data_IF_064392287483
#
_entry.id   IF_064392287483
#
_cell.length_a   1.000
_cell.length_b   1.000
_cell.length_c   1.000
_cell.angle_alpha   90.00
_cell.angle_beta   90.00
_cell.angle_gamma   90.00
#
_symmetry.space_group_name_H-M   'P 1'
#
loop_
_entity.id
_entity.type
_entity.pdbx_description
1 polymer ?
#
# COMPACT_ATOMS: atom_id res chain seq x y z
N UNK A 1 20.57 11.39 13.29
CA UNK A 1 20.42 9.80 12.72
C UNK A 1 19.96 9.60 11.31
N UNK A 2 19.87 8.26 10.72
CA UNK A 2 20.20 8.14 9.25
C UNK A 2 18.94 6.81 9.24
N UNK A 3 17.84 6.92 8.05
CA UNK A 3 16.55 6.15 7.62
C UNK A 3 16.95 5.54 6.47
N UNK A 4 17.39 4.00 6.93
CA UNK A 4 17.54 3.12 5.58
C UNK A 4 15.70 2.94 4.99
N UNK A 5 15.66 2.54 4.00
CA UNK A 5 13.91 2.50 3.30
C UNK A 5 14.80 1.62 1.94
N UNK A 6 13.91 0.59 2.19
CA UNK A 6 13.84 -0.84 1.58
C UNK A 6 13.23 -0.48 0.26
N UNK A 7 12.96 -0.14 -0.71
CA UNK A 7 12.33 -0.11 -1.98
C UNK A 7 13.12 -0.68 -3.35
N UNK A 8 13.33 -1.83 -3.21
CA UNK A 8 13.66 -2.69 -3.92
C UNK A 8 12.09 -4.04 -4.35
N UNK A 9 11.43 -4.12 -3.61
CA UNK A 9 10.73 -5.27 -4.37
C UNK A 9 10.01 -4.80 -5.36
N UNK A 10 9.47 -5.98 -6.41
CA UNK A 10 8.20 -5.65 -7.39
C UNK A 10 7.23 -5.71 -7.11
N UNK A 11 6.98 -5.79 -5.49
CA UNK A 11 5.60 -5.58 -4.84
C UNK A 11 4.10 -6.42 -6.02
N UNK A 12 4.37 -7.63 -6.12
CA UNK A 12 3.88 -8.29 -6.87
C UNK A 12 1.82 -8.44 -6.51
N UNK A 13 1.80 -8.10 -5.02
CA UNK A 13 0.43 -8.33 -5.22
C UNK A 13 -0.23 -6.91 -5.44
N UNK A 14 0.22 -5.81 -5.53
CA UNK A 14 -0.42 -4.34 -5.88
C UNK A 14 0.04 -4.30 -7.39
N UNK A 15 0.09 -4.96 -8.22
CA UNK A 15 0.32 -4.76 -9.81
C UNK A 15 -1.13 -3.57 -9.93
N UNK A 16 -0.54 -2.80 -10.19
CA UNK A 16 -1.00 -1.69 -11.06
C UNK A 16 0.46 -1.94 -12.38
N UNK A 17 -0.38 -1.80 -13.42
CA UNK A 17 0.56 -1.67 -14.94
C UNK A 17 1.36 -1.00 -14.69
N UNK A 18 2.84 -0.93 -14.79
CA UNK A 18 4.17 0.04 -15.49
C UNK A 18 4.73 0.61 -14.22
N UNK A 19 4.16 0.44 -12.93
CA UNK A 19 4.79 1.27 -11.95
C UNK A 19 5.33 0.96 -10.81
N UNK A 20 6.48 0.96 -10.44
CA UNK A 20 7.28 0.59 -8.81
C UNK A 20 6.12 0.54 -8.04
N UNK A 21 6.13 -0.37 -6.90
CA UNK A 21 5.38 -0.06 -5.99
C UNK A 21 5.14 0.95 -4.72
N UNK A 22 6.55 1.76 -4.93
CA UNK A 22 6.87 2.80 -3.97
C UNK A 22 6.27 4.37 -4.70
N UNK A 23 6.37 4.01 -5.77
CA UNK A 23 5.50 4.93 -6.50
C UNK A 23 4.15 5.16 -6.62
N UNK A 24 3.15 4.02 -5.77
CA UNK A 24 1.80 3.76 -6.30
C UNK A 24 1.41 5.07 -5.59
N UNK A 25 0.33 6.15 -6.21
CA UNK A 25 -0.32 7.54 -5.16
C UNK A 25 -1.13 6.33 -4.62
N UNK A 26 -1.53 7.16 -3.36
CA UNK A 26 -2.86 7.09 -2.45
C UNK A 26 -3.10 8.42 -1.83
N UNK A 27 -4.05 8.65 -2.34
CA UNK A 27 -4.88 10.17 -2.46
C UNK A 27 -3.75 11.29 -3.48
N UNK A 28 -3.47 11.05 -4.42
CA UNK A 28 -2.27 11.88 -5.15
C UNK A 28 -1.00 11.60 -5.02
N UNK A 29 -0.61 11.20 -3.83
CA UNK A 29 0.72 10.76 -3.31
C UNK A 29 1.47 9.98 -2.97
N UNK A 30 2.67 9.52 -4.00
CA UNK A 30 3.15 8.43 -4.03
C UNK A 30 3.84 7.80 -2.43
N UNK A 31 3.40 6.83 -2.58
CA UNK A 31 4.10 5.88 -1.14
C UNK A 31 4.87 6.10 -0.40
N UNK A 32 6.13 6.35 -0.93
CA UNK A 32 7.63 6.61 -0.27
C UNK A 32 7.86 8.06 -0.15
N UNK A 33 6.94 9.36 -0.85
CA UNK A 33 7.22 10.49 -0.68
C UNK A 33 5.95 10.28 0.63
N UNK A 34 4.75 9.68 0.71
CA UNK A 34 4.24 9.58 2.55
C UNK A 34 5.10 9.32 3.33
N UNK A 35 6.14 8.30 3.05
CA UNK A 35 7.04 7.48 4.36
C UNK A 35 8.13 8.58 4.77
N UNK A 36 8.90 8.76 3.66
CA UNK A 36 9.95 10.46 3.86
C UNK A 36 9.28 11.12 4.20
N UNK A 37 8.37 12.19 4.12
CA UNK A 37 7.59 13.27 4.87
C UNK A 37 6.98 13.07 6.00
N UNK A 38 6.75 11.66 6.22
CA UNK A 38 6.32 11.50 7.96
C UNK A 38 7.42 11.09 8.98
N UNK A 39 8.81 10.59 8.45
CA UNK A 39 10.49 10.72 8.62
C UNK A 39 10.86 12.02 8.76
N UNK A 40 10.86 12.97 7.82
CA UNK A 40 11.24 14.35 7.96
C UNK A 40 10.28 15.92 9.13
N UNK A 41 9.21 15.19 9.58
CA UNK A 41 8.23 15.79 10.19
C UNK A 41 9.12 15.21 12.13
N UNK A 42 10.11 14.14 12.05
CA UNK A 42 10.47 13.96 13.49
C UNK A 42 11.98 13.84 12.79
N UNK A 43 12.20 15.33 12.01
CA UNK A 43 13.60 16.03 12.24
C UNK A 43 14.57 15.02 11.86
N UNK A 44 14.63 13.80 10.76
CA UNK A 44 15.73 13.43 9.79
C UNK A 44 15.55 13.16 8.76
N UNK A 45 16.24 13.64 7.91
CA UNK A 45 16.93 14.40 6.56
C UNK A 45 17.33 13.50 5.72
N UNK A 46 17.92 12.79 6.64
CA UNK A 46 19.51 11.89 5.83
C UNK A 46 18.69 10.30 5.66
N UNK A 47 18.93 10.02 4.15
CA UNK A 47 18.14 8.87 3.53
C UNK A 47 19.44 7.75 2.89
N UNK A 48 18.81 6.77 3.35
CA UNK A 48 19.60 5.56 2.32
C UNK A 48 18.55 5.01 1.57
N UNK A 49 18.52 4.48 0.50
CA UNK A 49 17.19 4.41 -0.10
C UNK A 49 17.50 3.26 -0.66
N UNK A 50 17.59 1.64 -0.59
CA UNK A 50 17.16 0.54 -1.48
C UNK A 50 16.99 0.79 -2.52
N UNK A 51 17.35 0.88 -3.76
CA UNK A 51 16.58 0.49 -4.84
C UNK A 51 16.78 -0.65 -5.66
N UNK A 52 15.94 -1.35 -6.75
CA UNK A 52 16.02 -2.56 -7.49
C UNK A 52 14.61 -2.84 -8.60
N UNK A 53 14.24 -3.56 -8.63
CA UNK A 53 13.11 -3.22 -9.62
C UNK A 53 12.37 -2.33 -9.80
N UNK A 54 12.68 -2.04 -11.33
CA UNK A 54 12.63 -0.27 -11.81
C UNK A 54 12.94 0.52 -10.97
N UNK A 55 14.22 -0.14 -10.50
CA UNK A 55 15.53 1.52 -9.80
C UNK A 55 14.90 2.77 -10.59
N UNK A 56 15.59 2.59 -11.64
CA UNK A 56 15.38 4.14 -12.11
C UNK A 56 14.09 5.31 -12.40
N UNK A 57 13.38 4.24 -12.39
CA UNK A 57 11.94 5.26 -12.06
C UNK A 57 11.81 5.71 -10.51
N UNK A 58 12.38 4.74 -9.86
CA UNK A 58 12.13 5.29 -7.77
C UNK A 58 13.27 6.53 -7.68
N UNK A 59 14.45 6.32 -8.39
CA UNK A 59 15.82 7.04 -8.44
C UNK A 59 14.56 8.50 -9.31
N UNK A 60 14.68 9.07 -10.10
CA UNK A 60 14.22 9.73 -10.89
C UNK A 60 13.34 10.96 -10.34
N UNK A 61 12.35 9.97 -10.07
CA UNK A 61 11.60 10.42 -9.02
C UNK A 61 11.89 11.37 -7.52
N UNK A 62 12.74 10.37 -6.85
CA UNK A 62 13.47 10.58 -5.44
C UNK A 62 14.71 11.85 -5.65
N UNK A 63 14.89 11.92 -6.95
CA UNK A 63 15.99 12.98 -6.86
C UNK A 63 14.92 14.34 -7.14
N UNK A 64 14.12 14.11 -7.97
CA UNK A 64 13.24 15.57 -7.47
C UNK A 64 13.18 15.87 -6.29
N UNK A 65 12.21 15.10 -5.99
CA UNK A 65 11.68 14.78 -4.39
C UNK A 65 12.79 15.63 -3.33
N UNK A 66 13.96 14.92 -3.24
CA UNK A 66 15.12 15.50 -2.89
C UNK A 66 15.39 16.84 -2.74
N UNK A 67 15.52 17.18 -3.61
CA UNK A 67 15.66 19.04 -4.00
C UNK A 67 14.16 19.65 -3.40
N UNK A 68 13.10 18.92 -3.52
CA UNK A 68 12.04 19.93 -3.55
C UNK A 68 11.64 19.72 -2.03
N UNK A 69 12.38 18.62 -0.78
CA UNK A 69 11.77 19.17 0.51
C UNK A 69 13.07 19.38 1.01
N UNK A 70 14.54 19.71 0.19
CA UNK A 70 15.76 19.84 0.60
C UNK A 70 16.59 18.79 1.91
N UNK A 71 16.07 17.26 1.73
CA UNK A 71 16.76 15.94 2.25
C UNK A 71 18.01 15.56 1.07
N UNK A 72 18.39 14.74 1.98
CA UNK A 72 19.82 13.97 1.27
C UNK A 72 19.56 12.45 1.05
N UNK A 73 19.79 12.48 0.33
CA UNK A 73 19.09 10.95 -0.55
C UNK A 73 20.33 9.95 -0.74
N UNK A 74 21.37 8.88 -0.09
CA UNK A 74 22.13 7.86 -1.37
C UNK A 74 21.21 6.90 -1.66
N UNK A 75 21.42 6.51 -3.08
CA UNK A 75 20.74 4.94 -3.64
C UNK A 75 21.99 4.46 -3.39
N UNK A 76 21.24 2.93 -2.85
CA UNK A 76 21.99 1.57 -2.80
C UNK A 76 21.13 0.59 -3.74
N UNK A 77 21.95 -0.14 -4.57
CA UNK A 77 21.13 -0.57 -5.79
C UNK A 77 21.22 -2.37 -5.08
N UNK A 78 20.34 -3.01 -5.09
CA UNK A 78 19.82 -4.37 -4.64
C UNK A 78 19.67 -4.73 -6.31
N UNK A 79 20.45 -5.48 -7.13
CA UNK A 79 20.44 -6.26 -8.33
C UNK A 79 19.98 -7.82 -7.87
N UNK A 80 19.94 -8.29 -6.78
CA UNK A 80 18.74 -9.37 -6.76
C UNK A 80 17.32 -8.86 -5.44
N UNK A 81 16.93 -8.05 -6.50
CA UNK A 81 15.45 -7.63 -6.35
C UNK A 81 14.50 -8.63 -5.67
N UNK A 82 14.65 -9.97 -6.07
CA UNK A 82 13.65 -10.65 -5.93
C UNK A 82 14.22 -12.03 -4.76
N UNK A 83 15.03 -11.46 -4.24
CA UNK A 83 15.66 -12.36 -2.78
C UNK A 83 14.44 -11.48 -1.64
N UNK A 84 14.42 -11.89 -0.80
CA UNK A 84 13.80 -11.44 0.31
C UNK A 84 13.99 -10.12 0.98
N UNK A 85 13.39 -9.61 1.70
CA UNK A 85 13.79 -7.96 2.04
C UNK A 85 14.77 -8.09 3.09
N UNK A 86 15.09 -8.61 4.24
CA UNK A 86 16.34 -8.81 4.84
C UNK A 86 17.66 -8.74 3.82
N UNK A 87 17.61 -9.25 2.56
CA UNK A 87 18.60 -9.05 1.51
C UNK A 87 19.13 -7.78 0.87
N UNK A 88 17.50 -6.68 0.98
CA UNK A 88 17.71 -5.47 0.45
C UNK A 88 18.57 -4.93 1.68
N UNK A 89 18.26 -5.00 2.93
CA UNK A 89 18.49 -4.46 3.76
C UNK A 89 20.48 -4.46 4.15
N UNK A 90 21.03 -6.16 4.38
CA UNK A 90 22.09 -6.24 3.82
C UNK A 90 23.01 -5.42 2.86
N UNK A 91 22.18 -4.89 1.76
CA UNK A 91 22.90 -3.89 0.93
C UNK A 91 23.49 -2.76 1.78
N UNK A 92 22.89 -2.24 2.67
CA UNK A 92 23.58 -1.06 3.04
C UNK A 92 24.32 -1.44 4.47
N UNK A 93 25.09 -2.55 4.73
CA UNK A 93 26.06 -2.94 5.64
C UNK A 93 27.08 -2.04 5.26
N UNK A 94 27.62 -1.78 4.06
CA UNK A 94 28.63 -0.97 3.80
C UNK A 94 28.73 1.17 3.90
N UNK A 95 27.06 1.09 4.43
CA UNK A 95 26.55 2.37 4.19
C UNK A 95 26.43 3.08 5.67
N UNK A 96 25.99 1.99 6.31
CA UNK A 96 25.43 2.66 7.84
C UNK A 96 26.27 1.88 9.20
N UNK A 97 26.99 2.32 9.69
CA UNK A 97 27.79 2.15 10.77
C UNK A 97 27.73 2.14 12.25
N UNK A 98 26.25 3.12 12.14
CA UNK A 98 25.61 3.74 13.91
C UNK A 98 24.31 3.03 13.85
N UNK A 99 23.57 3.67 14.58
CA UNK A 99 22.21 3.32 14.80
C UNK A 99 21.26 3.90 14.01
N UNK A 100 20.06 3.04 13.66
CA UNK A 100 19.57 3.75 12.27
C UNK A 100 17.95 3.43 12.56
N UNK A 101 17.47 4.27 11.89
CA UNK A 101 15.67 3.98 11.52
C UNK A 101 15.96 3.28 10.24
N UNK A 102 14.87 1.71 10.22
CA UNK A 102 14.88 1.10 8.94
C UNK A 102 13.11 1.42 8.54
N UNK A 103 12.68 1.33 7.85
CA UNK A 103 11.44 1.49 6.94
C UNK A 103 11.16 0.52 5.45
N UNK A 104 9.92 0.10 5.33
CA UNK A 104 9.23 -0.46 4.17
C UNK A 104 8.89 0.63 3.50
N UNK A 105 8.99 1.10 2.23
CA UNK A 105 8.53 2.03 1.26
C UNK A 105 7.00 2.09 0.90
N UNK A 106 6.20 1.12 1.59
CA UNK A 106 4.74 0.79 1.21
C UNK A 106 4.05 0.99 2.80
N UNK A 107 4.77 1.09 3.85
CA UNK A 107 3.97 1.13 5.36
C UNK A 107 3.58 2.83 5.51
N UNK A 108 2.14 3.21 5.60
CA UNK A 108 2.41 4.38 5.96
C UNK A 108 2.18 4.09 8.16
N UNK A 109 2.31 5.12 7.95
CA UNK A 109 3.01 5.35 10.02
C UNK A 109 2.50 6.44 10.46
N UNK A 110 2.34 7.08 11.33
CA UNK A 110 2.15 8.74 11.94
C UNK A 110 3.16 8.60 12.31
N UNK A 111 3.93 10.00 12.25
CA UNK A 111 5.47 10.53 12.65
C UNK A 111 5.52 10.28 13.74
N UNK A 112 4.50 10.34 14.64
CA UNK A 112 4.18 10.29 16.05
C UNK A 112 5.17 9.29 16.83
N UNK A 113 5.15 8.02 15.99
CA UNK A 113 5.36 6.57 16.00
C UNK A 113 7.08 6.44 16.21
N UNK A 114 7.31 7.90 14.70
CA UNK A 114 8.85 7.54 14.58
C UNK A 114 9.47 8.51 15.63
N UNK A 115 8.98 9.49 16.21
CA UNK A 115 9.52 10.63 16.89
C UNK A 115 9.30 9.63 18.75
N UNK A 116 8.38 8.92 19.09
CA UNK A 116 8.84 8.02 20.04
C UNK A 116 9.48 6.70 20.08
N UNK A 117 10.11 6.26 19.27
CA UNK A 117 10.53 4.94 18.50
C UNK A 117 12.41 5.67 18.56
N UNK A 118 12.65 6.88 17.50
CA UNK A 118 13.86 7.26 17.66
C UNK A 118 14.44 7.74 18.78
N UNK A 119 13.59 7.92 19.59
CA UNK A 119 14.08 7.90 21.63
C UNK A 119 14.13 6.94 22.43
N UNK A 120 13.33 5.46 21.49
CA UNK A 120 13.62 4.59 22.59
C UNK A 120 15.20 4.19 22.58
N UNK A 121 16.33 3.58 23.99
CA UNK A 121 17.25 3.46 24.76
C UNK A 121 17.64 2.25 23.79
N UNK A 122 18.83 2.40 22.91
CA UNK A 122 18.91 1.31 22.23
C UNK A 122 20.87 0.51 22.77
N UNK A 123 20.76 -0.40 23.28
CA UNK A 123 21.91 -0.98 23.44
C UNK A 123 23.09 -1.40 22.31
N UNK A 124 23.93 -1.69 22.43
CA UNK A 124 24.69 -2.21 20.85
C UNK A 124 24.23 -3.93 21.18
N UNK A 125 23.39 -4.55 19.92
CA UNK A 125 23.29 -5.53 19.09
C UNK A 125 22.06 -5.35 19.37
N UNK A 126 21.43 -4.13 19.85
CA UNK A 126 19.77 -4.07 19.97
C UNK A 126 18.92 -3.88 18.60
N UNK A 127 17.76 -4.73 18.54
CA UNK A 127 16.68 -3.38 17.56
C UNK A 127 15.50 -3.26 18.23
N UNK A 128 14.76 -2.63 17.29
CA UNK A 128 13.18 -2.54 18.88
C UNK A 128 12.56 -2.35 17.08
N UNK A 129 11.24 -3.07 17.44
CA UNK A 129 10.25 -2.70 16.36
C UNK A 129 8.76 -2.40 17.52
N UNK A 130 8.47 -1.62 16.36
CA UNK A 130 6.96 -1.04 15.88
C UNK A 130 6.05 -2.08 16.04
N UNK A 131 5.25 -2.08 17.01
CA UNK A 131 4.07 -3.35 16.40
C UNK A 131 2.44 -2.87 17.39
N UNK A 132 1.80 -3.41 16.39
CA UNK A 132 0.40 -2.60 16.24
C UNK A 132 -0.41 -4.26 17.46
N UNK A 133 -0.37 -4.09 18.37
CA UNK A 133 -1.53 -4.97 19.41
C UNK A 133 -2.66 -4.78 19.34
N UNK A 134 -3.26 -4.53 18.47
CA UNK A 134 -4.62 -4.79 17.57
C UNK A 134 -4.61 -5.90 16.71
N UNK A 135 -4.75 -7.19 17.59
CA UNK A 135 -5.01 -8.46 16.83
C UNK A 135 -5.98 -8.47 16.10
N UNK A 136 -7.15 -8.01 16.38
CA UNK A 136 -8.25 -8.20 15.81
C UNK A 136 -8.50 -6.77 14.96
N UNK A 137 -7.42 -6.11 14.88
CA UNK A 137 -7.65 -5.37 13.15
C UNK A 137 -8.22 -6.08 11.74
N UNK A 138 -9.30 -5.31 11.79
CA UNK A 138 -10.21 -6.03 10.25
C UNK A 138 -9.34 -6.17 8.67
N UNK A 139 -8.85 -5.20 9.13
CA UNK A 139 -7.88 -4.29 7.94
C UNK A 139 -6.45 -5.03 7.74
N UNK A 140 -6.11 -6.14 8.76
CA UNK A 140 -5.28 -7.27 8.94
C UNK A 140 -5.45 -8.00 7.81
N UNK A 141 -4.42 -8.21 6.83
CA UNK A 141 -4.72 -9.76 5.97
C UNK A 141 -3.86 -10.74 6.94
N UNK A 142 -4.28 -11.94 7.84
CA UNK A 142 -3.69 -12.63 8.01
C UNK A 142 -2.62 -13.93 7.78
N UNK A 143 -2.71 -13.81 6.34
CA UNK A 143 -2.33 -14.65 5.39
C UNK A 143 -1.22 -13.95 5.28
N UNK A 144 -1.11 -12.83 5.32
CA UNK A 144 0.67 -12.18 4.83
C UNK A 144 1.08 -11.30 5.78
N UNK A 145 0.55 -11.12 6.89
CA UNK A 145 1.05 -9.88 7.78
C UNK A 145 1.71 -10.96 8.98
N UNK A 146 3.23 -10.41 9.16
CA UNK A 146 4.09 -11.00 9.72
C UNK A 146 3.96 -10.65 11.38
N UNK A 147 3.22 -11.71 12.34
CA UNK A 147 3.12 -11.65 13.54
C UNK A 147 3.90 -11.80 14.65
N UNK A 148 3.81 -11.17 15.85
CA UNK A 148 4.85 -11.36 16.79
C UNK A 148 4.31 -11.96 18.00
N UNK A 149 5.24 -12.54 19.06
CA UNK A 149 4.56 -12.60 20.10
C UNK A 149 5.38 -11.86 21.35
N UNK A 150 5.49 -10.76 22.45
CA UNK A 150 5.91 -10.27 23.02
C UNK A 150 5.91 -9.99 24.22
N UNK A 151 6.82 -10.09 25.48
CA UNK A 151 6.43 -10.35 26.63
C UNK A 151 7.43 -9.48 27.42
N UNK A 152 7.08 -8.87 28.33
CA UNK A 152 7.75 -7.86 29.25
C UNK A 152 8.92 -7.07 28.29
N UNK A 153 8.16 -6.24 27.00
CA UNK A 153 8.68 -5.34 26.38
C UNK A 153 9.75 -5.87 25.14
N UNK A 154 10.15 -7.31 25.21
CA UNK A 154 10.65 -8.26 24.67
C UNK A 154 9.98 -8.71 23.04
N UNK A 155 10.30 -8.99 22.37
CA UNK A 155 10.36 -9.71 20.97
C UNK A 155 10.71 -10.89 21.48
N UNK A 156 9.63 -12.45 21.40
CA UNK A 156 10.13 -13.72 21.69
C UNK A 156 9.88 -14.27 20.64
N UNK A 157 8.66 -14.08 20.13
CA UNK A 157 8.56 -14.95 18.60
C UNK A 157 8.44 -13.88 17.80
N UNK A 158 8.65 -13.85 16.40
CA UNK A 158 8.46 -13.17 15.12
C UNK A 158 7.93 -14.12 13.65
N UNK A 159 7.25 -14.03 12.90
CA UNK A 159 7.09 -14.48 11.64
C UNK A 159 5.34 -14.40 11.42
N UNK A 160 5.09 -14.93 9.73
CA UNK A 160 4.31 -15.10 9.52
C UNK A 160 3.50 -16.38 9.82
N UNK A 161 3.67 -17.46 10.16
CA UNK A 161 3.12 -18.37 10.34
C UNK A 161 3.04 -18.89 11.95
N UNK A 162 3.08 -17.93 12.97
CA UNK A 162 2.99 -17.87 13.77
C UNK A 162 1.58 -18.38 14.79
N UNK A 163 1.25 -19.54 15.25
CA UNK A 163 -0.30 -19.36 15.78
C UNK A 163 -0.78 -18.64 17.03
N UNK A 164 0.50 -18.75 17.92
CA UNK A 164 0.41 -17.62 19.36
C UNK A 164 1.31 -16.53 19.10
N UNK A 165 0.53 -15.46 19.11
CA UNK A 165 0.87 -14.05 18.93
C UNK A 165 0.05 -12.97 19.47
N UNK A 166 0.02 -11.51 20.11
CA UNK A 166 -0.01 -10.57 20.62
C UNK A 166 -0.02 -9.23 19.85
N UNK A 167 0.55 -9.08 18.83
CA UNK A 167 0.51 -8.68 17.81
C UNK A 167 1.19 -8.81 16.51
N UNK A 168 1.25 -7.56 15.70
CA UNK A 168 1.58 -7.36 14.27
C UNK A 168 2.80 -6.36 14.54
N UNK A 169 4.11 -7.03 12.98
CA UNK A 169 5.02 -6.33 12.63
C UNK A 169 4.16 -4.86 11.68
N UNK A 170 5.07 -3.84 12.23
CA UNK A 170 4.50 -2.65 11.03
C UNK A 170 5.04 -1.97 10.57
N UNK A 171 6.79 -2.70 10.39
CA UNK A 171 7.20 -1.99 8.93
C UNK A 171 8.18 -0.60 9.59
N UNK A 172 8.35 -0.46 10.93
CA UNK A 172 9.14 0.48 11.30
C UNK A 172 10.42 -0.07 12.84
N UNK A 173 11.27 -0.18 12.33
CA UNK A 173 12.32 -0.60 13.42
C UNK A 173 13.46 0.66 13.47
N UNK A 174 13.82 0.46 14.97
CA UNK A 174 14.71 1.32 15.21
C UNK A 174 16.12 0.04 15.31
N UNK A 175 16.83 -0.11 14.80
CA UNK A 175 18.22 -0.87 14.47
C UNK A 175 19.94 -0.41 14.83
N UNK A 176 20.37 -1.38 15.42
CA UNK A 176 22.18 -0.99 15.34
C UNK A 176 22.36 -2.46 14.08
N UNK A 177 23.80 -2.12 13.96
CA UNK A 177 24.83 -2.69 12.71
C UNK A 177 24.10 -4.08 12.66
N UNK A 178 24.01 -4.42 14.04
CA UNK A 178 23.83 -6.01 14.37
C UNK A 178 23.27 -6.58 13.94
N UNK A 179 21.89 -5.79 13.10
CA UNK A 179 20.75 -6.51 12.01
C UNK A 179 21.27 -7.48 11.09
N UNK A 180 22.34 -6.58 10.22
CA UNK A 180 23.02 -7.01 9.00
C UNK A 180 24.23 -8.17 9.60
N UNK A 181 24.68 -8.51 10.79
CA UNK A 181 25.34 -9.74 10.94
C UNK A 181 24.19 -11.01 11.20
N UNK A 182 22.65 -10.39 11.85
CA UNK A 182 22.06 -11.71 11.81
C UNK A 182 21.75 -11.89 10.75
N UNK A 183 21.24 -11.09 9.47
CA UNK A 183 20.45 -11.18 8.64
C UNK A 183 21.88 -12.48 7.90
N UNK A 184 23.30 -12.23 8.05
CA UNK A 184 24.15 -12.56 7.02
C UNK A 184 24.42 -13.91 7.44
N UNK A 185 24.24 -14.23 8.87
CA UNK A 185 24.31 -15.45 9.69
C UNK A 185 23.04 -16.48 9.29
N UNK A 186 22.16 -15.85 8.93
CA UNK A 186 20.96 -16.15 8.69
C UNK A 186 20.78 -17.13 7.26
N UNK A 187 21.44 -16.06 5.85
CA UNK A 187 21.75 -16.18 4.96
C UNK A 187 22.66 -17.85 4.95
N UNK A 188 23.91 -17.73 5.67
CA UNK A 188 24.59 -18.50 5.48
C UNK A 188 24.79 -19.94 6.64
N UNK A 189 23.74 -20.05 7.13
CA UNK A 189 23.39 -21.71 8.12
C UNK A 189 21.66 -21.69 7.56
N UNK A 190 20.97 -20.65 7.62
CA UNK A 190 19.79 -21.53 7.14
C UNK A 190 18.98 -20.96 5.39
N UNK A 191 20.20 -20.56 4.36
CA UNK A 191 19.79 -19.87 3.20
C UNK A 191 18.25 -18.70 3.16
N UNK A 192 18.04 -18.61 4.45
CA UNK A 192 16.87 -17.32 4.74
C UNK A 192 17.36 -15.75 4.73
N UNK A 193 16.61 -15.02 4.04
CA UNK A 193 17.38 -14.17 3.80
C UNK A 193 16.11 -12.82 4.42
N UNK A 194 15.07 -13.39 4.77
CA UNK A 194 14.15 -12.59 5.77
C UNK A 194 14.41 -11.74 6.84
N UNK A 195 14.08 -10.53 6.81
CA UNK A 195 14.52 -9.64 8.13
C UNK A 195 13.95 -10.27 9.70
N UNK A 196 12.21 -10.57 9.18
CA UNK A 196 12.30 -11.34 10.18
C UNK A 196 12.47 -12.73 10.81
N UNK A 197 13.39 -13.34 9.93
CA UNK A 197 14.24 -14.46 10.20
C UNK A 197 15.34 -14.20 11.23
N UNK A 198 15.94 -12.95 10.50
CA UNK A 198 17.02 -12.03 10.77
C UNK A 198 16.27 -11.72 13.13
N UNK A 199 15.51 -11.18 12.58
CA UNK A 199 15.12 -10.58 13.67
C UNK A 199 14.93 -11.69 15.00
N UNK A 200 14.23 -12.94 14.65
CA UNK A 200 14.44 -14.08 15.01
C UNK A 200 15.24 -14.65 15.86
N UNK A 201 16.37 -14.71 14.91
CA UNK A 201 17.90 -14.70 15.84
C UNK A 201 17.92 -13.99 16.92
N UNK A 202 17.76 -12.12 16.80
CA UNK A 202 18.13 -11.25 17.85
C UNK A 202 17.33 -12.09 18.75
N UNK A 203 16.24 -12.12 18.78
CA UNK A 203 15.03 -12.36 20.06
C UNK A 203 15.82 -13.59 20.65
N UNK A 204 16.21 -14.85 20.05
CA UNK A 204 16.55 -15.35 21.11
C UNK A 204 17.87 -15.62 21.86
N UNK A 205 18.68 -13.85 21.67
CA UNK A 205 19.54 -13.89 22.39
C UNK A 205 18.95 -12.58 23.24
N UNK A 206 18.05 -12.19 22.99
CA UNK A 206 17.23 -11.33 23.79
C UNK A 206 17.37 -9.58 23.21
N UNK A 207 17.82 -9.63 22.12
CA UNK A 207 18.06 -8.93 21.68
C UNK A 207 17.18 -7.86 20.84
N UNK A 208 15.94 -8.50 20.71
CA UNK A 208 14.78 -7.65 19.74
C UNK A 208 13.55 -7.29 20.89
N UNK A 209 13.72 -5.72 20.82
CA UNK A 209 13.05 -5.52 21.79
C UNK A 209 11.47 -4.20 21.00
N UNK A 210 10.03 -4.63 22.00
CA UNK A 210 8.91 -4.27 21.64
C UNK A 210 8.33 -3.05 21.79
N UNK A 211 8.27 -2.24 20.89
CA UNK A 211 7.38 -0.60 20.82
C UNK A 211 6.27 -0.54 20.53
N UNK A 212 4.80 -0.28 21.15
CA UNK A 212 3.76 -0.87 20.54
C UNK A 212 3.70 1.05 20.02
N UNK A 213 3.04 0.93 18.51
CA UNK A 213 2.45 2.24 17.96
C UNK A 213 1.50 2.03 18.44
N UNK A 214 0.94 3.86 18.48
CA UNK A 214 -0.11 4.13 18.50
C UNK A 214 -0.70 4.88 17.39
N UNK A 215 -1.87 4.64 17.17
CA UNK A 215 -2.75 5.66 16.37
C UNK A 215 -2.67 6.67 16.65
N UNK A 216 -3.31 7.59 15.91
CA UNK A 216 -3.17 9.53 16.03
C UNK A 216 -4.63 9.89 16.83
N UNK A 217 -5.60 9.14 16.74
CA UNK A 217 -7.01 9.33 17.52
C UNK A 217 -7.05 9.54 18.82
N UNK A 218 -6.18 8.61 19.49
CA UNK A 218 -5.93 8.44 20.86
C UNK A 218 -4.92 9.37 21.65
N UNK A 219 -4.62 10.69 20.62
CA UNK A 219 -3.10 11.18 21.56
C UNK A 219 -3.64 12.65 21.43
N UNK A 220 -5.02 13.07 21.26
CA UNK A 220 -5.89 14.23 21.55
C UNK A 220 -6.14 14.44 22.95
N UNK A 221 -5.79 13.30 23.92
CA UNK A 221 -5.95 13.43 25.19
C UNK A 221 -4.36 13.66 26.10
N UNK A 222 -3.26 13.91 25.22
CA UNK A 222 -2.30 14.16 25.89
C UNK A 222 -1.18 15.25 25.36
N UNK A 223 -1.19 16.49 25.81
CA UNK A 223 -0.52 17.71 25.67
C UNK A 223 0.78 16.92 25.81
N UNK A 224 1.56 16.77 24.98
CA UNK A 224 2.89 17.23 24.14
C UNK A 224 3.44 17.91 23.30
N UNK A 225 3.98 19.17 23.44
CA UNK A 225 4.39 20.01 22.39
C UNK A 225 5.01 19.65 21.47
N UNK A 226 4.85 19.52 20.04
CA UNK A 226 5.34 19.82 19.04
C UNK A 226 5.80 21.13 18.29
N UNK A 227 6.30 21.39 17.84
CA UNK A 227 6.68 22.77 17.21
C UNK A 227 5.81 22.78 16.21
N UNK A 228 5.08 23.84 16.06
CA UNK A 228 3.97 23.31 15.18
C UNK A 228 4.01 24.42 13.73
N UNK A 229 5.31 24.87 13.77
CA UNK A 229 5.40 26.17 13.16
C UNK A 229 6.15 25.79 11.47
N UNK A 230 7.06 24.63 11.56
CA UNK A 230 7.80 23.98 11.12
C UNK A 230 6.75 23.35 9.86
N UNK A 231 5.53 22.27 10.69
CA UNK A 231 4.29 21.55 10.29
C UNK A 231 3.47 22.16 9.33
N UNK A 232 3.33 23.89 10.11
CA UNK A 232 2.48 24.56 9.00
C UNK A 232 2.43 24.87 7.43
N UNK A 233 4.38 24.80 7.05
CA UNK A 233 4.15 24.85 5.50
C UNK A 233 4.58 23.87 4.98
N UNK A 234 4.78 23.07 5.29
CA UNK A 234 5.84 21.06 5.28
C UNK A 234 3.90 20.55 4.82
N UNK A 235 3.28 20.64 5.52
CA UNK A 235 2.28 19.68 5.82
C UNK A 235 0.59 20.67 4.70
N UNK A 236 1.35 21.41 4.07
CA UNK A 236 0.26 21.81 3.12
C UNK A 236 -0.74 21.24 2.23
N UNK A 237 -0.88 19.62 2.85
CA UNK A 237 -1.81 18.84 1.89
C UNK A 237 -2.54 18.70 2.81
N UNK A 238 -3.96 18.11 2.18
CA UNK A 238 -5.32 17.64 2.69
C UNK A 238 -5.36 16.41 3.21
N UNK A 239 -4.36 15.55 3.14
CA UNK A 239 -3.80 14.28 3.95
C UNK A 239 -3.69 14.70 5.44
N UNK A 240 -2.62 15.46 5.85
CA UNK A 240 -2.56 15.94 6.91
C UNK A 240 -2.91 16.71 8.19
N UNK A 241 -4.11 17.80 7.09
CA UNK A 241 -3.97 18.90 7.59
C UNK A 241 -6.15 19.40 8.09
N UNK A 242 -6.46 18.13 7.94
CA UNK A 242 -8.12 18.15 8.31
C UNK A 242 -8.18 17.90 9.99
N UNK A 243 -9.00 18.92 10.46
CA UNK A 243 -9.20 18.61 11.84
C UNK A 243 -9.48 17.44 12.44
N UNK A 244 -9.68 17.10 11.71
CA UNK A 244 -9.83 14.57 11.71
C UNK A 244 -8.76 14.12 11.03
N UNK A 245 -7.83 12.77 11.85
CA UNK A 245 -6.73 12.42 11.36
C UNK A 245 -7.02 11.64 9.76
N UNK A 246 -5.81 11.76 9.12
CA UNK A 246 -5.94 11.50 8.06
C UNK A 246 -6.25 10.02 7.62
N UNK A 247 -5.97 9.30 8.87
CA UNK A 247 -6.19 7.61 8.99
C UNK A 247 -7.90 8.00 9.67
N UNK A 248 -8.63 8.91 10.20
CA UNK A 248 -9.92 8.40 9.73
C UNK A 248 -10.12 8.97 8.66
N UNK A 249 -9.60 10.00 7.94
CA UNK A 249 -10.53 9.76 6.72
C UNK A 249 -10.36 9.06 5.90
N UNK A 250 -9.13 7.86 5.88
CA UNK A 250 -9.07 7.01 5.27
C UNK A 250 -10.39 5.77 5.97
N UNK A 251 -10.35 5.87 7.46
CA UNK A 251 -11.00 4.91 7.96
C UNK A 251 -12.96 5.40 7.46
N UNK A 252 -13.00 6.85 7.41
CA UNK A 252 -14.24 7.29 7.06
C UNK A 252 -14.62 6.68 5.50
N UNK A 253 -13.22 6.83 4.43
CA UNK A 253 -13.64 6.50 2.87
C UNK A 253 -13.80 5.17 3.33
N UNK A 254 -13.22 4.29 3.95
CA UNK A 254 -13.40 2.80 3.62
C UNK A 254 -15.12 1.99 4.25
N UNK A 255 -15.46 3.21 5.44
CA UNK A 255 -16.90 3.14 6.04
C UNK A 255 -17.52 2.96 5.41
N UNK A 256 -17.54 4.41 4.19
CA UNK A 256 -18.14 4.78 3.35
C UNK A 256 -18.49 3.43 2.55
N UNK A 257 -17.05 3.20 1.62
CA UNK A 257 -17.26 2.42 1.23
C UNK A 257 -17.88 1.01 1.36
N UNK A 258 -17.35 0.37 2.69
CA UNK A 258 -18.32 -1.13 3.65
C UNK A 258 -19.79 -0.72 3.35
N UNK A 259 -20.15 0.38 3.93
CA UNK A 259 -21.63 0.81 4.24
C UNK A 259 -22.18 0.72 2.83
N UNK A 260 -21.79 1.38 2.01
CA UNK A 260 -22.10 1.34 0.23
C UNK A 260 -22.48 -0.14 -0.33
N UNK A 261 -20.99 -1.22 0.22
CA UNK A 261 -21.17 -2.51 -0.03
C UNK A 261 -22.37 -3.52 0.48
N UNK A 262 -22.46 -2.82 1.84
CA UNK A 262 -23.79 -3.36 2.91
C UNK A 262 -24.80 -3.24 2.38
N UNK A 263 -25.24 -1.91 1.87
CA UNK A 263 -26.20 -1.18 1.41
C UNK A 263 -26.91 -1.37 0.04
N UNK A 264 -25.95 -2.38 -0.51
CA UNK A 264 -26.01 -2.61 -2.17
C UNK A 264 -26.77 -4.38 -2.26
N UNK A 265 -26.55 -4.90 -0.75
CA UNK A 265 -27.26 -6.61 -1.02
C UNK A 265 -28.78 -6.22 -1.01
N UNK A 266 -29.16 -4.91 -1.12
CA UNK A 266 -30.69 -4.87 -1.48
C UNK A 266 -31.25 -3.75 -2.22
N UNK A 267 -31.22 -3.68 -3.39
CA UNK A 267 -32.20 -2.24 -4.38
C UNK A 267 -30.39 -1.97 -5.21
N UNK A 268 -31.34 -1.60 -6.45
CA UNK A 268 -30.66 -1.14 -7.41
C UNK A 268 -30.65 0.32 -7.49
N UNK A 269 -30.34 1.36 -7.78
CA UNK A 269 -30.24 2.67 -8.44
C UNK A 269 -28.48 3.34 -7.58
N UNK A 270 -27.82 3.55 -9.36
CA UNK A 270 -26.63 4.15 -8.93
C UNK A 270 -27.09 5.74 -8.52
N UNK A 271 -26.29 6.24 -7.75
CA UNK A 271 -25.98 7.48 -7.31
C UNK A 271 -25.16 7.89 -6.03
N UNK A 272 -24.18 7.90 -6.12
CA UNK A 272 -23.12 9.04 -5.38
C UNK A 272 -21.80 8.31 -5.66
N UNK A 273 -21.44 6.95 -5.31
CA UNK A 273 -20.16 6.33 -6.15
C UNK A 273 -19.73 6.98 -7.27
N UNK A 274 -20.46 6.58 -8.09
CA UNK A 274 -20.33 7.45 -9.55
C UNK A 274 -19.78 8.58 -9.64
N UNK A 275 -20.74 9.80 -8.70
CA UNK A 275 -20.18 11.16 -8.96
C UNK A 275 -18.61 11.39 -8.21
N UNK A 276 -18.63 10.88 -7.48
CA UNK A 276 -17.31 10.83 -6.35
C UNK A 276 -15.89 10.51 -6.88
N UNK A 277 -16.17 9.45 -7.78
CA UNK A 277 -14.93 8.78 -9.12
C UNK A 277 -14.97 9.32 -10.06
N UNK A 278 -15.46 10.12 -10.47
CA UNK A 278 -15.69 10.94 -11.99
C UNK A 278 -15.24 12.53 -11.60
N UNK A 279 -15.34 12.78 -10.61
CA UNK A 279 -14.43 13.88 -9.96
C UNK A 279 -12.83 14.14 -9.12
N UNK A 280 -12.88 12.68 -9.28
CA UNK A 280 -10.83 12.49 -8.87
C UNK A 280 -10.31 11.78 -9.29
N UNK A 281 -11.04 11.08 -10.55
CA UNK A 281 -10.04 10.37 -11.38
C UNK A 281 -10.19 10.59 -12.55
N UNK A 282 -11.23 11.51 -13.05
CA UNK A 282 -11.73 11.81 -14.79
C UNK A 282 -11.64 11.01 -15.69
N UNK A 283 -12.47 9.98 -15.45
CA UNK A 283 -13.16 8.55 -16.10
C UNK A 283 -14.82 9.08 -16.50
N UNK A 284 -14.71 8.43 -17.83
CA UNK A 284 -16.06 8.69 -18.14
C UNK A 284 -16.72 7.71 -17.83
N UNK A 285 -18.83 7.95 -17.86
CA UNK A 285 -19.45 6.82 -17.42
C UNK A 285 -19.61 5.83 -18.05
N UNK A 286 -19.02 4.32 -18.15
CA UNK A 286 -18.61 2.95 -19.22
C UNK A 286 -19.33 2.36 -19.01
N UNK A 287 -20.87 2.81 -19.15
CA UNK A 287 -22.03 1.14 -19.02
C UNK A 287 -22.60 1.34 -17.87
N UNK A 288 -23.57 0.57 -18.04
CA UNK A 288 -24.78 -0.15 -16.56
C UNK A 288 -23.93 -1.16 -16.66
N UNK A 289 -23.58 -1.50 -14.88
CA UNK A 289 -23.56 -3.08 -14.81
C UNK A 289 -24.54 -3.58 -13.88
N UNK A 290 -25.20 -5.14 -14.80
CA UNK A 290 -26.29 -5.18 -14.04
C UNK A 290 -25.93 -6.87 -13.54
N UNK A 291 -26.77 -6.80 -11.99
CA UNK A 291 -26.64 -8.46 -11.81
C UNK A 291 -27.71 -9.04 -11.45
N UNK A 292 -27.90 -10.10 -11.70
CA UNK A 292 -29.02 -11.43 -11.61
C UNK A 292 -28.58 -12.74 -11.31
N UNK A 293 -28.84 -13.52 -10.77
CA UNK A 293 -28.39 -14.91 -10.11
C UNK A 293 -29.80 -15.58 -10.80
N UNK A 294 -30.15 -17.15 -10.71
CA UNK A 294 -30.53 -18.16 -10.84
C UNK A 294 -29.96 -19.77 -10.28
N UNK A 295 -30.35 -20.45 -9.98
CA UNK A 295 -30.07 -21.98 -9.26
C UNK A 295 -29.01 -22.40 -9.63
N UNK A 296 -28.47 -22.21 -10.77
CA UNK A 296 -26.84 -22.46 -11.28
C UNK A 296 -25.66 -21.38 -11.88
N UNK A 297 -26.31 -20.28 -11.92
CA UNK A 297 -25.30 -19.26 -11.98
C UNK A 297 -25.52 -18.23 -11.66
N UNK A 298 -24.31 -16.81 -10.99
CA UNK A 298 -24.19 -15.50 -10.91
C UNK A 298 -24.11 -15.20 -12.82
N UNK A 299 -25.02 -13.97 -13.03
CA UNK A 299 -24.54 -12.94 -14.01
C UNK A 299 -24.31 -11.33 -14.04
N UNK A 300 -23.42 -11.01 -14.75
CA UNK A 300 -23.06 -9.70 -14.58
C UNK A 300 -23.68 -9.54 -16.36
N UNK A 301 -24.78 -9.08 -16.33
CA UNK A 301 -24.77 -8.23 -17.86
C UNK A 301 -24.09 -6.76 -18.00
N UNK A 302 -23.42 -6.34 -18.65
CA UNK A 302 -22.28 -5.12 -18.90
C UNK A 302 -22.87 -4.40 -20.38
N UNK A 303 -23.26 -3.30 -20.07
CA UNK A 303 -23.27 -2.39 -21.29
C UNK A 303 -22.73 -1.47 -21.64
N UNK A 304 -21.61 -1.32 -23.14
CA UNK A 304 -20.14 -0.38 -22.56
C UNK A 304 -21.22 -0.05 -24.19
N UNK A 305 -21.56 1.23 -24.26
CA UNK A 305 -21.54 2.35 -25.28
C UNK A 305 -19.97 2.98 -25.99
N UNK A 306 -20.18 2.80 -27.86
CA UNK A 306 -19.04 3.74 -28.06
C UNK A 306 -17.46 2.73 -28.00
N UNK A 307 -17.43 1.56 -27.62
CA UNK A 307 -15.88 0.82 -27.80
C UNK A 307 -15.55 0.84 -29.09
N UNK A 308 -14.30 1.15 -29.03
CA UNK A 308 -12.85 0.94 -30.10
C UNK A 308 -13.02 -0.72 -30.32
N UNK A 309 -13.57 -1.00 -31.48
CA UNK A 309 -12.95 -1.96 -32.01
C UNK A 309 -13.81 -3.57 -31.55
N UNK A 310 -14.54 -2.89 -30.32
CA UNK A 310 -16.20 -4.10 -30.22
C UNK A 310 -15.29 -5.36 -29.06
N UNK A 311 -14.12 -4.98 -28.51
CA UNK A 311 -13.65 -5.88 -27.66
C UNK A 311 -13.02 -5.18 -26.80
N UNK A 312 -13.58 -5.86 -25.23
CA UNK A 312 -13.70 -5.85 -23.86
C UNK A 312 -12.31 -6.83 -23.33
N UNK A 313 -10.93 -6.60 -22.73
CA UNK A 313 -10.56 -7.73 -21.69
C UNK A 313 -10.85 -7.70 -20.76
N UNK A 314 -11.49 -8.59 -20.41
CA UNK A 314 -12.29 -9.43 -19.43
C UNK A 314 -11.26 -9.98 -19.01
N UNK A 315 -10.89 -10.51 -17.15
CA UNK A 315 -10.23 -11.23 -16.66
C UNK A 315 -10.72 -11.64 -15.26
N UNK A 316 -10.82 -12.59 -14.68
CA UNK A 316 -11.58 -13.35 -13.37
C UNK A 316 -10.45 -14.12 -12.52
N UNK A 317 -9.59 -13.65 -11.77
CA UNK A 317 -8.57 -14.39 -10.84
C UNK A 317 -8.29 -13.45 -9.72
N UNK A 318 -7.54 -14.37 -8.89
CA UNK A 318 -7.71 -13.96 -7.39
C UNK A 318 -9.04 -13.13 -6.77
N UNK A 319 -9.72 -13.91 -7.01
CA UNK A 319 -11.46 -13.25 -6.17
C UNK A 319 -11.87 -11.59 -7.19
N UNK A 320 -11.59 -11.53 -8.40
CA UNK A 320 -11.70 -10.43 -8.70
C UNK A 320 -12.05 -10.22 -10.22
N UNK A 321 -13.00 -9.66 -10.74
CA UNK A 321 -13.78 -9.86 -11.97
C UNK A 321 -13.09 -7.96 -12.12
N UNK A 322 -12.20 -8.10 -13.89
CA UNK A 322 -11.70 -6.92 -14.25
C UNK A 322 -12.08 -6.96 -15.53
N UNK A 323 -12.41 -5.76 -15.48
CA UNK A 323 -12.93 -5.46 -17.22
C UNK A 323 -12.17 -4.01 -17.48
N UNK A 324 -11.48 -3.97 -19.02
CA UNK A 324 -10.78 -3.01 -19.19
C UNK A 324 -11.43 -2.72 -21.25
N UNK A 325 -11.09 -1.28 -21.29
CA UNK A 325 -11.49 -1.58 -22.51
C UNK A 325 -11.01 0.36 -23.32
N UNK A 326 -11.41 0.58 -24.34
CA UNK A 326 -11.04 2.07 -24.77
C UNK A 326 -12.46 2.64 -25.51
N UNK A 327 -12.84 3.40 -24.92
CA UNK A 327 -14.49 4.08 -25.70
C UNK A 327 -13.89 5.74 -26.50
N UNK A 328 -14.62 5.97 -27.80
CA UNK A 328 -14.43 6.78 -28.36
C UNK A 328 -15.89 7.63 -28.21
N UNK A 329 -15.13 9.08 -26.94
CA UNK A 329 -15.82 9.77 -26.89
C UNK A 329 -15.99 11.18 -27.82
N UNK A 330 -17.04 11.11 -28.70
CA UNK A 330 -17.42 12.45 -29.94
C UNK A 330 -17.95 13.85 -28.86
N UNK A 331 -16.94 15.05 -29.27
CA UNK A 331 -16.94 16.01 -28.84
C UNK A 331 -18.78 16.48 -30.14
N UNK A 332 -19.49 16.82 -29.12
CA UNK A 332 -21.00 17.74 -30.00
C UNK A 332 -21.19 19.20 -29.01
N UNK A 333 -20.11 19.91 -29.02
CA UNK A 333 -20.55 21.37 -28.65
C UNK A 333 -21.01 21.78 -29.87
N UNK A 334 -22.38 22.10 -29.93
CA UNK A 334 -23.42 23.23 -30.31
C UNK A 334 -22.45 24.65 -30.16
N UNK A 335 -22.60 25.14 -30.98
CA UNK A 335 -22.08 26.51 -31.96
C UNK A 335 -20.46 26.96 -31.25
N UNK A 336 -19.85 26.74 -32.27
CA UNK A 336 -19.44 27.98 -33.13
C UNK A 336 -19.08 27.31 -34.40
N UNK A 337 -18.57 28.09 -35.42
CA UNK A 337 -18.48 28.07 -36.88
C UNK A 337 -17.08 27.49 -36.94
N UNK A 338 -16.67 26.13 -36.88
CA UNK A 338 -15.59 26.15 -37.87
C UNK A 338 -15.11 24.54 -37.43
N UNK A 339 -14.81 23.76 -38.83
CA UNK A 339 -14.83 22.29 -39.19
C UNK A 339 -13.42 21.47 -38.12
N UNK A 340 -13.82 21.37 -36.81
CA UNK A 340 -13.01 20.47 -35.93
C UNK A 340 -13.50 19.34 -35.34
N UNK A 341 -13.80 18.50 -35.68
CA UNK A 341 -14.23 17.13 -35.44
C UNK A 341 -13.15 16.17 -34.32
N UNK A 342 -13.28 16.68 -33.03
CA UNK A 342 -12.27 15.98 -32.03
C UNK A 342 -13.12 14.86 -31.97
N UNK A 343 -11.97 13.67 -31.93
CA UNK A 343 -11.91 12.68 -31.04
C UNK A 343 -11.11 11.97 -30.21
N UNK A 344 -12.06 11.67 -28.44
CA UNK A 344 -11.10 11.33 -27.59
C UNK A 344 -11.33 9.99 -27.63
N UNK A 345 -10.26 8.88 -27.51
CA UNK A 345 -10.15 7.65 -27.01
C UNK A 345 -9.76 7.70 -25.18
N UNK A 346 -10.33 7.07 -24.74
CA UNK A 346 -10.59 6.74 -23.35
C UNK A 346 -10.49 5.64 -22.73
N UNK A 347 -9.25 4.86 -22.51
CA UNK A 347 -9.28 3.90 -21.57
C UNK A 347 -9.72 3.88 -19.96
N UNK A 348 -10.66 2.86 -20.10
CA UNK A 348 -11.20 2.59 -19.03
C UNK A 348 -10.98 1.04 -18.23
N UNK A 349 -11.02 0.77 -17.09
CA UNK A 349 -10.53 0.28 -16.46
C UNK A 349 -11.74 -0.46 -14.97
N UNK A 350 -12.38 -1.56 -14.76
CA UNK A 350 -12.97 -1.79 -13.40
C UNK A 350 -12.62 -2.85 -12.99
N UNK A 351 -12.17 -2.99 -11.59
CA UNK A 351 -12.32 -4.48 -11.06
C UNK A 351 -13.29 -4.19 -9.80
N UNK A 352 -14.16 -5.13 -9.75
CA UNK A 352 -14.90 -5.79 -8.46
C UNK A 352 -15.06 -7.11 -8.45
N UNK A 353 -15.32 -7.65 -7.49
CA UNK A 353 -15.38 -8.72 -6.65
C UNK A 353 -16.07 -9.71 -7.40
N UNK A 354 -15.37 -11.00 -6.92
CA UNK A 354 -16.29 -12.27 -7.28
C UNK A 354 -17.09 -12.50 -6.46
N UNK A 355 -18.62 -12.64 -6.53
CA UNK A 355 -19.45 -13.58 -5.87
C UNK A 355 -19.39 -14.50 -5.01
N UNK A 356 -19.67 -14.38 -3.34
CA UNK A 356 -19.38 -15.55 -2.25
C UNK A 356 -20.01 -16.59 -3.11
N UNK A 357 -19.48 -17.80 -3.12
CA UNK A 357 -20.37 -19.14 -3.39
C UNK A 357 -19.76 -19.28 -5.14
N UNK A 358 -19.28 -18.81 -5.96
CA UNK A 358 -18.82 -19.57 -7.52
C UNK A 358 -17.79 -19.86 -7.56
N UNK A 359 -17.80 -20.69 -8.73
CA UNK A 359 -16.48 -20.81 -8.99
C UNK A 359 -15.84 -20.12 -10.32
N UNK A 360 -15.02 -19.42 -9.64
CA UNK A 360 -14.11 -18.56 -10.60
C UNK A 360 -12.94 -18.90 -11.96
N UNK A 361 -13.60 -20.25 -11.34
CA UNK A 361 -12.26 -20.77 -11.98
C UNK A 361 -13.56 -21.37 -13.98
N UNK A 362 -14.26 -21.48 -13.61
CA UNK A 362 -15.31 -21.94 -14.94
C UNK A 362 -15.95 -20.70 -15.28
N UNK A 363 -15.52 -19.50 -15.22
CA UNK A 363 -16.24 -18.64 -16.40
C UNK A 363 -16.33 -18.72 -17.13
N UNK A 364 -17.71 -18.30 -17.61
CA UNK A 364 -18.91 -18.42 -19.40
C UNK A 364 -18.41 -16.43 -19.54
N UNK A 365 -17.76 -16.32 -20.41
CA UNK A 365 -17.63 -14.65 -21.18
C UNK A 365 -18.67 -14.66 -23.01
N UNK A 366 -19.40 -14.28 -22.82
CA UNK A 366 -20.52 -13.82 -23.82
C UNK A 366 -20.19 -12.72 -24.03
N UNK A 367 -19.98 -11.90 -25.54
CA UNK A 367 -19.96 -10.72 -26.17
C UNK A 367 -20.47 -10.79 -27.26
N UNK A 368 -21.30 -9.90 -27.09
CA UNK A 368 -22.03 -9.23 -28.82
C UNK A 368 -22.24 -7.52 -28.85
N UNK A 369 -21.48 -7.39 -29.76
CA UNK A 369 -21.00 -5.81 -29.37
C UNK A 369 -21.16 -5.03 -28.31
N UNK A 370 -21.49 -4.44 -27.70
CA UNK A 370 -21.39 -3.41 -26.75
C UNK A 370 -22.05 -4.32 -25.48
N UNK A 371 -22.74 -5.05 -25.25
CA UNK A 371 -23.03 -5.90 -24.55
C UNK A 371 -22.02 -7.01 -24.04
N UNK A 372 -21.60 -8.00 -22.56
CA UNK A 372 -21.36 -8.46 -22.19
C UNK A 372 -21.92 -8.96 -21.32
N UNK A 373 -21.55 -10.44 -20.88
CA UNK A 373 -22.59 -11.53 -20.11
C UNK A 373 -21.64 -12.22 -19.74
N UNK A 374 -21.15 -12.03 -18.38
CA UNK A 374 -20.34 -13.02 -17.56
C UNK A 374 -21.37 -13.98 -16.97
N UNK A 375 -20.97 -15.45 -16.82
CA UNK A 375 -21.68 -16.28 -16.03
C UNK A 375 -20.77 -17.27 -15.17
N UNK A 376 -21.10 -16.93 -14.17
CA UNK A 376 -20.24 -17.45 -12.81
C UNK A 376 -20.82 -18.81 -12.49
N UNK A 377 -20.40 -19.97 -12.07
CA UNK A 377 -21.14 -21.06 -11.76
C UNK A 377 -21.12 -21.25 -10.15
N UNK A 378 -21.99 -21.68 -9.75
CA UNK A 378 -22.61 -21.71 -8.16
C UNK A 378 -21.53 -22.95 -7.68
N UNK A 379 -20.93 -22.97 -6.54
CA UNK A 379 -20.13 -23.95 -6.05
C UNK A 379 -21.66 -24.83 -5.46
N UNK A 380 -21.70 -26.10 -5.82
CA UNK A 380 -22.46 -26.94 -5.32
C UNK A 380 -22.16 -27.96 -4.09
#
# INVERSE_FOLDING_TARGET
MKCLIIAAGKGSRLWHKGKSKPLIPVLGIPLIERVIRSVTASGIDDFYIVIGYKGEQVRTFLDALSKRLGINVTFIINNEWEKENGYSVLKAKGYINEPFLLLMADHLFDPVNVNKLIKYPLDDGDIVIGTDKNVHNPLVDLQDVTRVYTENGKIRKIGKGLTSYNGFDTGIFLCTPAIFNAIERRLSEFNDTTLSGAIQLLAAHGNANDHKIVPESRLFNQEDSIDNSMLDSFFDDDFFRSKKSPFEEMEKIRERMMRQFESHSGDSKGGIFDSWFKKKFGGGNPGEIKQREDDDFVYYDITIKDLVNQKLDIQVQDGQITISGTIEKKSSDKEDKENSRQYFSSTFHRSFPVPYGVDDTKVQIDQDGEKVIIKLPKIK
#
